data_IF_913883395973
#
_entry.id   IF_913883395973
#
_cell.length_a   1.000
_cell.length_b   1.000
_cell.length_c   1.000
_cell.angle_alpha   90.00
_cell.angle_beta   90.00
_cell.angle_gamma   90.00
#
_symmetry.space_group_name_H-M   'P 1'
#
loop_
_entity.id
_entity.type
_entity.pdbx_description
1 polymer ?
#
# COMPACT_ATOMS: atom_id res chain seq x y z
N UNK A 1 -13.02 -6.82 -5.93
CA UNK A 1 -13.18 -5.04 -4.82
C UNK A 1 -13.67 -4.64 -5.48
N UNK A 2 -14.31 -3.48 -5.14
CA UNK A 2 -14.88 -2.20 -5.44
C UNK A 2 -14.55 -1.04 -5.67
N UNK A 3 -15.03 0.03 -6.30
CA UNK A 3 -14.57 1.39 -6.98
C UNK A 3 -14.47 2.01 -5.61
N UNK A 4 -13.09 2.82 -5.67
CA UNK A 4 -12.43 3.53 -4.54
C UNK A 4 -13.44 4.48 -4.66
N UNK A 5 -14.16 5.24 -3.69
CA UNK A 5 -15.02 6.21 -2.82
C UNK A 5 -16.52 6.27 -3.21
N UNK A 6 -16.81 5.08 -3.49
CA UNK A 6 -18.68 4.95 -3.56
C UNK A 6 -19.11 3.67 -3.49
N UNK A 7 -18.47 2.35 -3.90
CA UNK A 7 -18.89 1.50 -3.64
C UNK A 7 -19.33 1.17 -5.23
N UNK A 8 -18.85 1.62 -6.24
CA UNK A 8 -19.35 1.51 -7.80
C UNK A 8 -18.67 -0.01 -8.03
N UNK A 9 -19.07 0.09 -8.98
CA UNK A 9 -17.98 -1.23 -9.85
C UNK A 9 -16.75 -0.86 -10.35
N UNK A 10 -15.80 -1.56 -10.07
CA UNK A 10 -14.65 -1.44 -10.37
C UNK A 10 -14.21 -1.32 -12.01
N UNK A 11 -13.53 -0.20 -12.02
CA UNK A 11 -12.91 -0.20 -13.78
C UNK A 11 -12.29 -0.50 -14.49
N UNK A 12 -11.13 -1.21 -13.47
CA UNK A 12 -9.88 -1.96 -13.93
C UNK A 12 -10.30 -3.44 -14.48
N UNK A 13 -10.49 -3.71 -15.64
CA UNK A 13 -10.66 -4.90 -16.49
C UNK A 13 -9.36 -5.99 -16.49
N UNK A 14 -9.50 -7.12 -16.10
CA UNK A 14 -8.97 -8.45 -16.08
C UNK A 14 -8.53 -8.54 -17.38
N UNK A 15 -7.07 -8.53 -17.69
CA UNK A 15 -6.83 -8.89 -18.94
C UNK A 15 -5.65 -9.86 -18.85
N UNK A 16 -5.44 -11.12 -19.99
CA UNK A 16 -4.61 -12.09 -19.42
C UNK A 16 -3.57 -11.83 -18.24
N UNK A 17 -4.18 -12.34 -17.21
CA UNK A 17 -4.08 -12.77 -15.60
C UNK A 17 -3.86 -11.62 -15.07
N UNK A 18 -4.02 -10.24 -15.18
CA UNK A 18 -3.59 -9.06 -14.46
C UNK A 18 -4.62 -7.94 -14.84
N UNK A 19 -4.79 -7.50 -13.54
CA UNK A 19 -5.85 -6.26 -14.17
C UNK A 19 -4.62 -5.14 -13.91
N UNK A 20 -5.35 -4.12 -14.63
CA UNK A 20 -4.19 -2.61 -15.42
C UNK A 20 -4.84 -1.51 -14.66
N UNK A 21 -4.35 -0.24 -13.32
CA UNK A 21 -5.06 0.68 -13.20
C UNK A 21 -5.39 1.29 -14.55
N UNK A 22 -7.01 1.69 -14.30
CA UNK A 22 -7.58 3.02 -15.23
C UNK A 22 -8.04 4.27 -14.96
N UNK A 23 -7.59 5.17 -15.39
CA UNK A 23 -8.24 6.76 -14.89
C UNK A 23 -9.57 6.36 -14.31
N UNK A 24 -9.94 7.18 -13.09
CA UNK A 24 -11.32 6.66 -12.61
C UNK A 24 -11.45 6.38 -11.24
N UNK A 25 -10.33 6.21 -10.81
CA UNK A 25 -9.81 6.07 -9.01
C UNK A 25 -9.30 4.57 -8.70
N UNK A 26 -8.62 4.40 -7.63
CA UNK A 26 -8.45 3.44 -7.10
C UNK A 26 -9.44 2.02 -7.08
N UNK A 27 -9.34 0.74 -6.86
CA UNK A 27 -10.13 -0.06 -6.44
C UNK A 27 -9.95 -0.65 -4.53
N UNK A 28 -10.48 -1.23 -4.08
CA UNK A 28 -10.64 -1.60 -2.64
C UNK A 28 -11.36 -3.09 -2.13
N UNK A 29 -10.75 -3.31 -1.87
CA UNK A 29 -11.22 -4.68 -1.05
C UNK A 29 -13.15 -4.99 -0.21
N UNK A 30 -13.86 -5.78 -0.62
CA UNK A 30 -15.14 -5.48 0.21
C UNK A 30 -14.86 -5.97 1.69
N UNK A 31 -14.38 -6.60 1.49
CA UNK A 31 -13.87 -7.29 2.89
C UNK A 31 -12.79 -7.26 3.44
N UNK A 32 -12.66 -6.73 4.99
CA UNK A 32 -11.52 -5.95 6.05
C UNK A 32 -11.41 -7.64 6.68
N UNK A 33 -10.29 -7.07 6.98
CA UNK A 33 -8.96 -7.35 8.08
C UNK A 33 -8.72 -6.58 9.08
N UNK A 34 -8.36 -7.02 10.26
CA UNK A 34 -7.39 -6.46 11.44
C UNK A 34 -6.16 -6.46 11.13
N UNK A 35 -5.39 -7.96 11.89
CA UNK A 35 -4.04 -8.19 11.35
C UNK A 35 -3.84 -9.28 10.19
N UNK A 36 -3.20 -8.86 9.40
CA UNK A 36 -3.10 -10.08 8.45
C UNK A 36 -1.67 -9.68 7.85
N UNK A 37 -1.58 -10.77 6.75
CA UNK A 37 -0.67 -11.32 5.93
C UNK A 37 -1.49 -10.95 4.20
N UNK A 38 -0.85 -9.75 3.07
CA UNK A 38 -1.06 -9.76 2.09
C UNK A 38 0.33 -10.03 1.30
N UNK A 39 -0.31 -10.34 -0.07
CA UNK A 39 0.64 -10.95 -0.67
C UNK A 39 0.21 -10.11 -2.20
N UNK A 40 1.14 -9.48 -3.17
CA UNK A 40 0.92 -8.60 -4.44
C UNK A 40 1.89 -8.76 -4.94
N UNK A 41 1.37 -8.78 -6.38
CA UNK A 41 2.20 -8.88 -7.54
C UNK A 41 2.28 -7.45 -8.16
N UNK A 42 3.20 -6.70 -8.60
CA UNK A 42 2.86 -5.37 -9.58
C UNK A 42 3.63 -5.71 -10.27
N UNK A 43 3.71 -4.84 -11.33
CA UNK A 43 4.44 -4.43 -12.63
C UNK A 43 4.45 -3.16 -13.13
N UNK A 44 5.29 -2.32 -13.25
CA UNK A 44 5.59 -0.97 -13.74
C UNK A 44 5.18 -1.12 -15.39
N UNK A 45 4.84 0.03 -15.56
CA UNK A 45 4.27 0.27 -17.40
C UNK A 45 5.99 0.12 -17.90
N UNK A 46 5.53 -0.19 -19.08
CA UNK A 46 6.54 -0.39 -19.94
C UNK A 46 5.70 -0.07 -21.77
N UNK A 47 6.81 0.48 -22.26
CA UNK A 47 8.22 1.38 -21.57
C UNK A 47 8.01 2.55 -20.31
N UNK A 48 8.89 2.27 -19.42
CA UNK A 48 8.91 3.72 -18.50
C UNK A 48 8.78 4.53 -19.13
N UNK A 49 8.01 5.48 -18.23
CA UNK A 49 7.91 7.07 -18.58
C UNK A 49 7.72 8.21 -17.62
N UNK A 50 7.78 8.92 -17.55
CA UNK A 50 8.27 9.86 -16.01
C UNK A 50 9.21 10.01 -15.62
N UNK A 51 9.03 10.67 -14.28
CA UNK A 51 10.49 10.89 -13.48
C UNK A 51 10.25 11.13 -11.59
N UNK A 52 10.83 10.89 -11.24
CA UNK A 52 10.30 10.95 -9.59
C UNK A 52 8.75 10.46 -9.42
N UNK A 53 7.57 10.96 -8.75
CA UNK A 53 6.73 10.41 -8.22
C UNK A 53 5.73 10.19 -9.31
N UNK A 54 5.83 11.17 -10.90
CA UNK A 54 4.92 11.00 -12.26
C UNK A 54 5.68 9.56 -12.98
N UNK A 55 6.67 8.65 -12.11
CA UNK A 55 6.67 7.17 -13.23
C UNK A 55 6.79 5.97 -12.84
N UNK A 56 5.50 5.45 -12.92
CA UNK A 56 4.83 4.26 -12.61
C UNK A 56 4.04 4.18 -11.10
N UNK A 57 3.97 5.55 -10.84
CA UNK A 57 3.53 5.64 -9.50
C UNK A 57 1.70 4.86 -9.00
N UNK A 58 1.68 4.17 -8.05
CA UNK A 58 0.50 3.38 -7.47
C UNK A 58 0.81 3.38 -5.81
N UNK A 59 -0.26 2.41 -5.28
CA UNK A 59 0.20 2.26 -3.67
C UNK A 59 -0.33 1.41 -3.54
N UNK A 60 -0.15 0.44 -2.40
CA UNK A 60 -0.85 -0.17 -1.47
C UNK A 60 -1.30 0.54 -0.38
N UNK A 61 -2.76 0.75 -0.11
CA UNK A 61 -3.27 1.78 0.60
C UNK A 61 -4.22 0.99 1.62
N UNK A 62 -3.74 0.74 3.25
CA UNK A 62 -4.44 0.27 4.13
C UNK A 62 -5.62 0.86 5.13
N UNK A 63 -6.81 0.93 4.65
CA UNK A 63 -7.93 1.27 5.40
C UNK A 63 -7.96 3.42 4.75
N UNK A 64 -6.24 3.37 3.65
CA UNK A 64 -6.77 4.83 3.03
C UNK A 64 -6.22 5.87 3.88
N UNK A 65 -5.42 4.99 5.23
CA UNK A 65 -4.64 6.03 6.14
C UNK A 65 -3.09 5.34 5.90
N UNK A 66 -2.26 4.35 5.46
CA UNK A 66 -1.06 4.01 5.70
C UNK A 66 -0.59 3.44 3.80
N UNK A 67 0.12 4.02 3.26
CA UNK A 67 0.49 3.86 1.93
C UNK A 67 2.10 3.32 2.33
N UNK A 68 1.94 1.76 1.86
CA UNK A 68 3.33 1.24 0.63
C UNK A 68 3.51 1.23 -0.44
N UNK A 69 4.65 2.29 -1.06
CA UNK A 69 4.50 2.88 -1.46
C UNK A 69 5.01 2.06 -3.35
N UNK A 70 4.21 1.92 -4.72
CA UNK A 70 4.28 1.30 -5.64
C UNK A 70 5.36 2.51 -6.46
N UNK A 71 6.15 2.68 -6.81
CA UNK A 71 6.54 3.09 -7.83
C UNK A 71 7.82 2.11 -8.88
N UNK A 72 8.01 2.86 -9.51
CA UNK A 72 9.06 2.51 -10.92
C UNK A 72 10.27 3.06 -10.13
N UNK A 73 11.37 2.38 -9.08
CA UNK A 73 12.51 3.02 -8.88
C UNK A 73 13.67 2.01 -9.17
N UNK A 74 13.58 1.18 -10.58
CA UNK A 74 14.53 0.54 -10.90
C UNK A 74 15.66 1.73 -11.41
N UNK A 75 16.68 1.79 -11.10
CA UNK A 75 17.39 3.09 -11.79
C UNK A 75 16.92 4.28 -11.89
N UNK A 76 16.00 4.62 -11.09
CA UNK A 76 15.16 5.70 -11.29
C UNK A 76 15.29 6.78 -9.75
N UNK A 77 15.55 7.78 -10.04
CA UNK A 77 15.38 8.74 -8.66
C UNK A 77 14.13 9.22 -8.55
N UNK A 78 13.99 8.86 -7.16
CA UNK A 78 12.77 9.87 -6.40
C UNK A 78 13.39 10.13 -4.68
N UNK A 79 12.27 10.99 -4.09
CA UNK A 79 12.84 11.55 -2.62
C UNK A 79 12.57 9.79 -1.93
N UNK A 80 13.90 9.47 -0.53
CA UNK A 80 14.04 8.37 -0.63
C UNK A 80 12.53 7.93 0.71
N UNK A 81 11.60 8.43 1.48
CA UNK A 81 10.78 7.82 1.94
C UNK A 81 9.53 8.47 0.93
N UNK A 82 10.04 8.25 -0.53
CA UNK A 82 8.59 8.10 -1.46
C UNK A 82 8.99 7.26 -2.61
N UNK A 83 10.30 6.35 -2.54
CA UNK A 83 10.46 5.27 -3.55
C UNK A 83 9.36 4.04 -3.28
N UNK A 84 9.41 3.20 -4.14
CA UNK A 84 9.13 1.78 -3.96
C UNK A 84 9.62 1.08 -2.57
N UNK A 85 8.21 0.98 -2.23
CA UNK A 85 8.24 0.02 -0.54
C UNK A 85 8.51 1.11 0.52
N UNK A 86 8.68 2.39 0.33
CA UNK A 86 8.74 3.10 1.59
C UNK A 86 7.47 3.45 1.89
N UNK A 87 7.52 3.36 3.22
CA UNK A 87 6.05 3.71 3.87
C UNK A 87 5.78 5.43 3.52
N UNK A 88 5.41 5.64 2.78
CA UNK A 88 4.77 6.97 2.12
C UNK A 88 5.21 8.52 3.05
N UNK A 89 6.56 9.24 2.81
CA UNK A 89 6.50 10.53 3.85
C UNK A 89 6.58 10.21 5.04
N UNK A 90 7.43 8.69 5.61
CA UNK A 90 7.68 8.61 6.84
C UNK A 90 9.19 7.36 6.88
N UNK A 91 9.31 6.66 6.27
CA UNK A 91 10.08 5.50 6.68
C UNK A 91 10.70 5.34 5.08
N UNK A 92 11.75 5.58 4.57
CA UNK A 92 12.93 4.94 3.04
C UNK A 92 12.42 3.34 3.63
N UNK A 93 12.65 2.83 2.26
CA UNK A 93 12.81 1.20 2.50
C UNK A 93 14.49 1.00 3.08
N UNK A 94 14.75 0.31 3.70
CA UNK A 94 15.70 -0.44 4.14
C UNK A 94 16.88 -0.61 2.41
N UNK A 95 16.49 -1.13 1.64
CA UNK A 95 17.23 -1.36 0.25
C UNK A 95 15.99 -1.09 -0.92
N UNK A 96 16.84 -0.71 -2.16
CA UNK A 96 15.57 -0.72 -3.12
C UNK A 96 16.40 -1.86 -3.53
N UNK A 97 15.34 -2.46 -3.51
CA UNK A 97 15.03 -4.23 -4.50
C UNK A 97 13.65 -4.29 -5.23
N UNK A 98 13.92 -3.31 -6.29
CA UNK A 98 13.17 -2.91 -7.19
C UNK A 98 14.08 -3.43 -8.87
N UNK A 99 13.28 -4.15 -9.18
CA UNK A 99 13.27 -5.09 -10.78
C UNK A 99 12.61 -4.02 -12.34
N UNK A 100 13.88 -4.39 -13.30
CA UNK A 100 13.26 -3.72 -14.50
C UNK A 100 11.92 -3.60 -15.08
N UNK A 101 11.64 -2.27 -15.41
CA UNK A 101 9.83 -1.99 -15.86
C UNK A 101 9.40 -3.13 -16.55
N UNK A 102 8.11 -3.81 -16.13
CA UNK A 102 7.40 -4.30 -16.95
C UNK A 102 7.52 -6.04 -16.39
N UNK A 103 8.46 -6.25 -15.65
CA UNK A 103 8.90 -7.35 -15.03
C UNK A 103 8.38 -6.93 -13.43
N UNK A 104 8.01 -8.39 -12.63
CA UNK A 104 7.08 -8.95 -12.06
C UNK A 104 7.86 -8.80 -10.25
N UNK A 105 7.33 -7.50 -9.52
CA UNK A 105 7.67 -7.76 -8.31
C UNK A 105 6.86 -7.99 -7.11
N UNK A 106 7.09 -8.83 -6.12
CA UNK A 106 6.30 -8.81 -5.46
C UNK A 106 6.24 -8.07 -3.97
N UNK A 107 5.38 -7.66 -3.38
CA UNK A 107 5.58 -7.29 -2.21
C UNK A 107 4.54 -8.26 -1.03
N UNK A 108 5.39 -9.03 -0.15
CA UNK A 108 4.48 -9.91 1.27
C UNK A 108 4.40 -8.83 2.22
N UNK A 109 3.12 -8.38 2.76
CA UNK A 109 3.11 -7.15 3.46
C UNK A 109 2.35 -8.43 5.18
N UNK A 110 3.01 -7.97 6.42
CA UNK A 110 2.83 -8.18 7.28
C UNK A 110 1.80 -6.94 8.02
N UNK A 111 0.72 -6.95 8.60
CA UNK A 111 0.16 -5.86 9.02
C UNK A 111 -0.60 -6.07 10.17
N UNK A 112 0.07 -5.22 11.37
CA UNK A 112 -1.27 -5.24 12.26
C UNK A 112 -1.46 -3.82 12.76
N UNK A 113 -2.67 -4.09 12.85
CA UNK A 113 -3.70 -2.71 12.98
C UNK A 113 -3.64 -2.06 14.05
N UNK A 114 -3.81 -0.56 14.00
CA UNK A 114 -4.07 -0.04 15.54
C UNK A 114 -5.12 -0.62 15.98
N UNK A 115 -5.21 -0.02 17.57
CA UNK A 115 -6.00 -0.30 18.73
C UNK A 115 -6.32 0.86 19.50
N UNK A 116 -7.24 1.08 20.10
CA UNK A 116 -8.09 1.92 20.72
C UNK A 116 -8.56 1.53 22.04
N UNK A 117 -8.54 2.53 23.40
CA UNK A 117 -8.86 1.73 24.33
C UNK A 117 -10.96 2.56 24.37
N UNK A 118 -11.33 2.33 25.24
CA UNK A 118 -12.70 2.87 25.43
C UNK A 118 -13.19 4.40 25.29
N UNK A 119 -12.12 4.54 25.51
CA UNK A 119 -11.98 6.40 25.83
C UNK A 119 -11.20 6.72 24.59
N UNK A 120 -11.12 6.12 23.68
CA UNK A 120 -10.86 6.60 21.93
C UNK A 120 -9.36 6.74 22.04
N UNK A 121 -8.16 6.71 23.36
CA UNK A 121 -7.08 6.92 23.30
C UNK A 121 -6.00 5.39 22.48
N UNK A 122 -5.44 5.41 21.77
CA UNK A 122 -4.34 5.12 21.12
C UNK A 122 -3.77 3.96 22.15
N UNK A 123 -3.76 2.76 22.36
CA UNK A 123 -2.98 1.95 23.08
C UNK A 123 -1.80 0.38 22.30
N UNK A 124 -2.50 0.96 20.83
CA UNK A 124 -1.31 -0.15 20.01
C UNK A 124 -1.25 1.09 18.96
N UNK A 125 0.22 1.23 17.70
CA UNK A 125 0.31 2.01 17.01
C UNK A 125 -0.16 0.33 15.65
N UNK A 126 -0.18 1.53 14.96
CA UNK A 126 0.11 0.58 13.51
C UNK A 126 1.33 -0.78 13.15
N UNK A 127 1.16 -1.32 13.12
CA UNK A 127 3.17 -1.83 12.97
C UNK A 127 2.87 -2.11 11.51
N UNK A 128 4.23 -2.35 10.69
CA UNK A 128 4.18 -3.06 9.21
C UNK A 128 5.49 -3.97 9.34
N UNK A 129 6.06 -4.83 8.30
CA UNK A 129 6.72 -5.31 8.01
C UNK A 129 6.67 -5.79 6.36
N UNK A 130 7.21 -5.17 5.44
CA UNK A 130 7.25 -5.39 4.09
C UNK A 130 8.55 -5.92 3.28
N UNK A 131 7.87 -7.37 2.45
CA UNK A 131 9.33 -7.42 1.73
C UNK A 131 9.23 -7.21 0.40
N UNK A 132 10.22 -7.36 -0.34
CA UNK A 132 9.83 -6.54 -1.47
C UNK A 132 10.78 -7.91 -2.64
N UNK A 133 10.42 -8.24 -3.38
CA UNK A 133 11.09 -9.26 -4.16
C UNK A 133 11.79 -10.66 -3.18
N UNK A 134 11.15 -10.77 -1.54
CA UNK A 134 11.87 -11.75 -1.22
C UNK A 134 12.88 -10.98 -0.49
N UNK A 135 12.80 -9.75 -0.09
CA UNK A 135 14.04 -9.15 0.63
C UNK A 135 13.17 -8.05 1.58
N UNK A 136 13.63 -8.29 2.82
CA UNK A 136 13.12 -7.31 4.09
C UNK A 136 13.55 -5.63 3.51
N UNK A 137 12.53 -4.89 3.77
CA UNK A 137 12.48 -3.38 3.54
C UNK A 137 11.84 -2.32 4.43
N UNK A 138 10.89 -3.05 5.33
CA UNK A 138 10.22 -2.42 6.36
C UNK A 138 10.64 -3.71 6.79
N UNK A 139 11.33 -3.82 8.46
CA UNK A 139 11.24 -4.75 9.30
C UNK A 139 10.49 -3.67 10.55
N UNK A 140 9.38 -4.27 10.69
CA UNK A 140 8.41 -3.98 11.98
C UNK A 140 8.49 -2.88 12.17
N UNK A 141 7.88 -1.60 11.23
CA UNK A 141 7.79 -0.11 11.15
C UNK A 141 6.73 -0.17 12.21
N UNK A 142 6.75 0.74 13.33
CA UNK A 142 5.67 1.71 13.49
C UNK A 142 5.22 2.78 13.58
N UNK A 143 4.28 2.93 12.67
CA UNK A 143 3.61 3.97 12.03
C UNK A 143 3.38 5.30 13.07
N UNK A 144 3.73 6.60 12.83
CA UNK A 144 4.10 7.80 13.38
C UNK A 144 2.39 8.44 13.08
N UNK A 145 2.15 7.56 12.36
CA UNK A 145 0.31 7.79 11.96
C UNK A 145 -0.06 8.02 10.48
N UNK A 146 -1.08 8.75 9.93
CA UNK A 146 -1.43 8.42 8.58
C UNK A 146 -0.32 8.79 7.74
N UNK A 147 0.06 8.32 6.76
CA UNK A 147 1.02 8.59 5.37
C UNK A 147 0.73 10.13 5.08
N UNK A 148 1.69 10.67 4.38
CA UNK A 148 1.35 12.08 3.85
C UNK A 148 0.87 12.47 3.04
N UNK A 149 -0.51 13.35 2.53
CA UNK A 149 -1.17 13.44 1.69
C UNK A 149 -1.67 12.23 0.94
N UNK A 150 -2.13 11.41 1.81
CA UNK A 150 -3.08 10.72 1.20
C UNK A 150 -4.84 10.51 1.91
N UNK A 151 -5.39 11.33 2.85
CA UNK A 151 -6.20 11.96 3.43
C UNK A 151 -6.29 13.22 3.77
N UNK A 152 -7.34 13.84 4.16
CA UNK A 152 -7.41 14.64 5.06
C UNK A 152 -6.80 14.89 6.33
N UNK A 153 -6.88 14.06 6.84
CA UNK A 153 -6.08 13.84 8.18
C UNK A 153 -4.52 14.45 8.44
N UNK A 154 -3.92 14.26 7.37
CA UNK A 154 -2.85 14.37 7.20
C UNK A 154 -2.88 15.12 5.83
N UNK A 155 -2.67 16.46 5.72
CA UNK A 155 -2.47 17.16 4.67
C UNK A 155 -1.16 16.76 4.20
N UNK A 156 -0.75 17.30 2.65
CA UNK A 156 0.13 17.22 1.71
C UNK A 156 1.64 17.96 2.76
N UNK A 157 2.66 17.42 2.86
CA UNK A 157 3.43 17.96 3.68
C UNK A 157 3.51 18.40 4.99
N UNK A 158 2.63 17.91 6.26
CA UNK A 158 2.22 18.20 7.31
C UNK A 158 2.75 17.11 7.86
N UNK A 159 2.82 17.36 9.35
CA UNK A 159 3.53 16.00 10.62
C UNK A 159 2.59 15.03 10.60
N UNK A 160 2.96 14.08 10.31
CA UNK A 160 2.05 12.09 11.05
C UNK A 160 0.86 12.99 12.32
N UNK A 161 -0.22 12.04 12.21
CA UNK A 161 -1.00 11.90 13.40
C UNK A 161 -1.62 10.97 13.36
N UNK A 162 -2.13 10.05 13.98
CA UNK A 162 -3.05 9.26 14.42
C UNK A 162 -4.75 10.09 13.89
N UNK A 163 -5.61 9.24 13.53
CA UNK A 163 -6.78 10.26 12.89
C UNK A 163 -8.07 9.69 14.18
N UNK A 164 -8.83 9.96 14.15
CA UNK A 164 -10.47 9.64 15.26
C UNK A 164 -9.80 7.93 15.38
N UNK A 165 -10.39 7.59 16.05
CA UNK A 165 -10.48 5.96 16.35
C UNK A 165 -11.18 5.10 15.21
N UNK A 166 -10.77 4.23 14.62
CA UNK A 166 -11.29 3.13 13.43
C UNK A 166 -11.39 1.64 14.66
N UNK A 167 -12.70 1.27 14.10
CA UNK A 167 -12.32 -0.43 14.01
C UNK A 167 -11.05 -1.11 13.68
N UNK A 168 -10.54 -2.16 13.81
CA UNK A 168 -9.57 -2.98 13.84
C UNK A 168 -9.28 -3.49 12.44
N UNK A 169 -10.68 -3.81 12.18
CA UNK A 169 -10.64 -4.10 10.52
C UNK A 169 -10.68 -3.13 9.67
N UNK A 170 -9.49 -3.25 8.57
CA UNK A 170 -9.63 -2.39 7.39
C UNK A 170 -9.37 -3.15 6.09
N UNK A 171 -9.92 -2.07 5.07
CA UNK A 171 -10.01 -2.35 3.64
C UNK A 171 -8.38 -2.22 3.14
N UNK A 172 -8.71 -3.31 2.01
CA UNK A 172 -6.95 -3.16 1.05
C UNK A 172 -7.08 -2.15 0.36
N UNK A 173 -6.31 -0.83 -0.45
CA UNK A 173 -6.87 -0.53 -1.50
C UNK A 173 -5.54 0.22 -2.52
N UNK A 174 -5.83 -0.39 -3.97
CA UNK A 174 -4.56 0.04 -4.94
C UNK A 174 -5.07 1.49 -5.34
N UNK A 175 -3.85 1.91 -5.74
CA UNK A 175 -4.27 3.89 -5.31
C UNK A 175 -4.19 3.79 -7.10
N UNK A 176 -5.11 4.38 -7.89
CA UNK A 176 -4.74 5.05 -9.29
C UNK A 176 -4.09 6.48 -9.24
N UNK A 177 -3.40 6.40 -9.56
CA UNK A 177 -2.10 7.68 -10.00
C UNK A 177 -2.08 8.03 -11.25
N UNK A 178 -2.95 7.77 -12.02
CA UNK A 178 -2.85 7.86 -13.50
C UNK A 178 -1.67 7.10 -14.43
N UNK A 179 -0.68 6.05 -13.67
CA UNK A 179 -0.02 5.24 -14.31
C UNK A 179 -0.53 3.95 -14.55
N UNK A 180 -0.51 3.23 -15.55
CA UNK A 180 -0.74 1.84 -16.12
C UNK A 180 0.24 0.93 -15.07
N UNK A 181 -0.12 0.95 -13.93
CA UNK A 181 0.64 -0.17 -13.09
C UNK A 181 -0.31 -1.42 -13.41
N UNK A 182 0.10 -2.71 -13.20
CA UNK A 182 -0.40 -3.80 -13.27
C UNK A 182 0.05 -4.76 -11.87
N UNK A 183 -0.97 -5.06 -11.70
CA UNK A 183 -1.28 -6.48 -10.20
C UNK A 183 -2.10 -7.70 -10.78
N UNK A 184 -1.54 -8.85 -10.08
CA UNK A 184 -2.16 -10.04 -10.28
C UNK A 184 -1.69 -10.35 -8.89
N UNK A 185 -2.22 -12.08 -8.79
CA UNK A 185 -1.64 -12.64 -7.77
C UNK A 185 -1.79 -12.14 -6.39
N UNK A 186 -3.30 -11.33 -5.77
CA UNK A 186 -3.85 -11.05 -5.13
C UNK A 186 -4.62 -11.80 -3.78
N UNK A 187 -3.41 -12.01 -2.67
CA UNK A 187 -4.37 -12.88 -1.56
C UNK A 187 -4.01 -12.06 -0.09
N UNK A 188 -5.21 -12.17 0.67
CA UNK A 188 -4.83 -11.76 2.16
C UNK A 188 -5.48 -13.19 3.05
N UNK A 189 -4.63 -12.95 4.33
CA UNK A 189 -5.27 -13.68 5.06
C UNK A 189 -5.04 -13.73 6.51
N UNK A 190 -5.97 -13.86 7.50
CA UNK A 190 -6.18 -13.18 8.20
C UNK A 190 -4.80 -13.73 9.70
N UNK A 191 -4.00 -13.12 10.40
CA UNK A 191 -3.07 -13.30 11.01
C UNK A 191 -4.01 -13.57 12.71
N UNK A 192 -4.48 -14.68 13.07
CA UNK A 192 -5.06 -15.29 14.11
C UNK A 192 -4.19 -15.13 15.06
N UNK A 193 -4.24 -16.52 16.02
CA UNK A 193 -3.14 -17.01 17.19
C UNK A 193 -2.82 -17.66 17.12
N UNK A 194 -3.07 -18.53 15.73
CA UNK A 194 -2.33 -19.55 15.27
C UNK A 194 -3.32 -20.60 14.11
N UNK A 195 -2.77 -21.68 13.82
CA UNK A 195 -3.64 -22.34 13.52
C UNK A 195 -4.46 -23.33 14.12
N UNK A 196 -6.13 -23.86 13.84
CA UNK A 196 -6.88 -24.28 14.79
C UNK A 196 -6.94 -26.28 13.93
N UNK A 197 -5.90 -26.28 13.22
CA UNK A 197 -5.25 -27.65 12.93
C UNK A 197 -4.66 -28.59 13.71
#
# INVERSE_FOLDING_TARGET
>A
MGGGGGGGEPQWKLRNGFIETQPGGGIRTIDTWADFQLHVEWASPVPPRGSGQGRGNSGILINGLYEVQVLDSYRAKSYPDGQAGAIYGQSPPLVNASKPAGEWQTYDIIFESPRWDEQGRLVKKAVITVLHNGVVIQNRYEFEGVTDGISSIVPWKSLAKYGPPHAPEVFIELQDHNNPVRYRNIWVRPLGTGDNF
#
